data_IF_967264364668
#
_entry.id   IF_967264364668
#
_cell.length_a   1.000
_cell.length_b   1.000
_cell.length_c   1.000
_cell.angle_alpha   90.00
_cell.angle_beta   90.00
_cell.angle_gamma   90.00
#
_symmetry.space_group_name_H-M   'P 1'
#
loop_
_entity.id
_entity.type
_entity.pdbx_description
1 polymer ?
#
# COMPACT_ATOMS: atom_id res chain seq x y z
N UNK A 1 41.22 16.66 -51.00
CA UNK A 1 39.88 16.39 -50.67
C UNK A 1 40.05 16.29 -49.05
N UNK A 2 39.74 17.51 -48.76
CA UNK A 2 40.02 17.58 -47.01
C UNK A 2 38.88 17.20 -46.00
N UNK A 3 38.94 16.40 -45.36
CA UNK A 3 38.11 15.92 -44.62
C UNK A 3 37.98 16.94 -43.22
N UNK A 4 37.22 18.41 -42.76
CA UNK A 4 36.53 18.80 -42.21
C UNK A 4 35.51 17.81 -41.41
N UNK A 5 36.86 17.78 -40.15
CA UNK A 5 36.03 16.72 -38.75
C UNK A 5 35.51 17.76 -37.76
N UNK A 6 34.21 17.70 -38.28
CA UNK A 6 33.79 18.47 -36.91
C UNK A 6 33.60 18.34 -35.60
N UNK A 7 34.76 19.01 -34.81
CA UNK A 7 34.65 18.37 -33.64
C UNK A 7 33.76 18.77 -32.70
N UNK A 8 32.70 17.87 -32.36
CA UNK A 8 31.82 18.08 -31.17
C UNK A 8 32.06 18.12 -29.97
N UNK A 9 32.64 18.78 -29.40
CA UNK A 9 33.41 18.95 -28.26
C UNK A 9 32.15 18.51 -27.32
N UNK A 10 32.42 18.04 -26.41
CA UNK A 10 31.41 17.18 -25.34
C UNK A 10 31.29 18.33 -24.25
N UNK A 11 31.08 19.62 -24.49
CA UNK A 11 30.23 20.18 -23.27
C UNK A 11 29.26 20.75 -23.78
N UNK A 12 28.72 20.47 -25.00
CA UNK A 12 27.20 20.97 -25.10
C UNK A 12 26.07 20.07 -25.21
N UNK A 13 25.93 19.46 -24.40
CA UNK A 13 25.10 18.33 -24.22
C UNK A 13 24.03 19.69 -23.25
N UNK A 14 22.83 19.83 -23.90
CA UNK A 14 22.20 20.83 -23.12
C UNK A 14 21.47 20.30 -22.07
N UNK A 15 21.66 20.84 -21.21
CA UNK A 15 21.55 20.98 -19.33
C UNK A 15 19.95 20.56 -19.22
N UNK A 16 19.06 20.15 -20.33
CA UNK A 16 17.69 19.96 -20.06
C UNK A 16 17.27 18.71 -19.57
N UNK A 17 18.22 17.62 -19.60
CA UNK A 17 18.23 16.02 -19.03
C UNK A 17 18.32 16.40 -17.53
N UNK A 18 18.94 17.40 -16.89
CA UNK A 18 19.30 16.86 -15.23
C UNK A 18 17.91 18.12 -14.74
N UNK A 19 17.26 18.85 -14.97
CA UNK A 19 16.38 19.47 -14.30
C UNK A 19 15.02 18.88 -14.50
N UNK A 20 14.52 17.82 -15.93
CA UNK A 20 13.43 17.27 -15.76
C UNK A 20 13.72 16.16 -14.64
N UNK A 21 14.76 15.56 -14.70
CA UNK A 21 14.99 14.22 -13.49
C UNK A 21 14.84 14.83 -12.15
N UNK A 22 15.50 15.84 -11.64
CA UNK A 22 15.13 16.41 -10.64
C UNK A 22 13.75 17.22 -10.15
N UNK A 23 12.83 17.40 -11.05
CA UNK A 23 11.80 17.17 -10.78
C UNK A 23 10.54 16.28 -11.03
N UNK A 24 10.91 15.18 -11.72
CA UNK A 24 10.66 13.86 -11.21
C UNK A 24 10.69 13.35 -10.05
N UNK A 25 12.33 13.48 -9.73
CA UNK A 25 12.52 12.76 -8.43
C UNK A 25 11.40 13.47 -6.81
N UNK A 26 11.58 14.73 -7.46
CA UNK A 26 10.44 15.86 -6.19
C UNK A 26 9.06 15.21 -6.30
N UNK A 27 8.51 14.59 -7.56
CA UNK A 27 6.78 14.34 -8.17
C UNK A 27 6.71 13.29 -7.09
N UNK A 28 7.67 12.01 -7.90
CA UNK A 28 7.79 10.67 -7.05
C UNK A 28 7.48 10.71 -5.54
N UNK A 29 8.30 11.42 -5.36
CA UNK A 29 8.82 11.65 -3.31
C UNK A 29 7.38 12.15 -2.68
N UNK A 30 6.93 13.17 -3.19
CA UNK A 30 5.18 13.62 -3.18
C UNK A 30 4.65 12.96 -3.32
N UNK A 31 4.23 11.88 -4.56
CA UNK A 31 3.33 10.88 -4.67
C UNK A 31 3.15 9.40 -3.50
N UNK A 32 4.42 9.01 -3.40
CA UNK A 32 4.85 8.18 -2.43
C UNK A 32 4.12 8.73 -0.83
N UNK A 33 4.72 10.11 -1.02
CA UNK A 33 3.91 10.58 0.84
C UNK A 33 2.30 10.71 0.50
N UNK A 34 1.79 11.31 -0.14
CA UNK A 34 0.45 11.40 -0.58
C UNK A 34 -0.25 10.05 0.05
N UNK A 35 0.46 8.81 -0.97
CA UNK A 35 0.05 7.23 -0.86
C UNK A 35 0.18 6.67 0.45
N UNK A 36 1.50 6.82 1.08
CA UNK A 36 1.17 6.67 2.42
C UNK A 36 0.20 7.39 3.56
N UNK A 37 -0.11 8.30 3.33
CA UNK A 37 -0.85 8.97 4.07
C UNK A 37 -2.49 8.64 3.63
N UNK A 38 -2.70 8.48 2.71
CA UNK A 38 -3.91 7.69 2.21
C UNK A 38 -4.27 6.39 2.73
N UNK A 39 -3.06 5.16 3.23
CA UNK A 39 -2.70 4.00 3.32
C UNK A 39 -2.98 4.25 5.05
N UNK A 40 -2.73 5.15 5.53
CA UNK A 40 -2.53 5.75 6.59
C UNK A 40 -4.62 5.94 7.18
N UNK A 41 -4.87 6.92 6.44
CA UNK A 41 -6.31 7.11 7.06
C UNK A 41 -7.21 6.28 6.38
N UNK A 42 -7.08 5.65 5.24
CA UNK A 42 -7.73 4.36 4.98
C UNK A 42 -7.84 3.54 5.73
N UNK A 43 -6.32 3.04 6.34
CA UNK A 43 -6.69 1.70 6.95
C UNK A 43 -6.99 1.52 8.35
N UNK A 44 -6.92 2.85 8.74
CA UNK A 44 -7.17 3.52 10.18
C UNK A 44 -8.93 3.06 9.90
N UNK A 45 -9.15 4.36 9.10
CA UNK A 45 -10.89 3.83 9.29
C UNK A 45 -11.44 2.54 8.89
N UNK A 46 -11.02 1.96 7.94
CA UNK A 46 -11.24 0.21 7.91
C UNK A 46 -10.98 -0.63 8.94
N UNK A 47 -9.88 -0.25 9.78
CA UNK A 47 -9.94 -0.87 11.06
C UNK A 47 -10.24 -0.61 12.20
N UNK A 48 -10.97 0.93 12.27
CA UNK A 48 -12.27 1.15 13.50
C UNK A 48 -13.64 0.07 12.97
N UNK A 49 -14.04 0.99 11.44
CA UNK A 49 -15.49 0.36 10.76
C UNK A 49 -15.38 -0.94 11.68
N UNK A 50 -14.64 -2.28 10.73
CA UNK A 50 -14.23 -3.46 11.20
C UNK A 50 -14.39 -4.12 12.77
N UNK A 51 -13.37 -3.35 13.64
CA UNK A 51 -13.28 -3.50 14.76
C UNK A 51 -13.95 -3.31 15.90
N UNK A 52 -14.96 -2.05 15.42
CA UNK A 52 -16.23 -1.90 16.41
C UNK A 52 -17.62 -2.50 15.98
N UNK A 53 -17.41 -3.05 14.96
CA UNK A 53 -19.10 -3.56 14.33
C UNK A 53 -19.30 -4.55 15.75
N UNK A 54 -20.24 -4.13 16.42
CA UNK A 54 -21.42 -5.46 16.90
C UNK A 54 -22.61 -4.99 16.60
N UNK A 55 -23.05 -6.19 16.35
CA UNK A 55 -24.86 -6.64 16.27
C UNK A 55 -25.50 -7.31 17.39
N UNK A 56 -26.48 -6.97 18.66
CA UNK A 56 -27.30 -7.80 19.10
C UNK A 56 -28.66 -8.32 18.58
N UNK A 57 -28.82 -9.60 17.97
CA UNK A 57 -29.96 -9.78 17.56
C UNK A 57 -31.22 -10.88 18.56
N UNK A 58 -32.01 -10.83 18.71
CA UNK A 58 -32.81 -12.43 19.63
C UNK A 58 -33.53 -12.63 18.46
N UNK A 59 -32.77 -13.90 18.43
CA UNK A 59 -33.68 -15.27 17.62
C UNK A 59 -33.77 -15.89 18.09
N UNK A 60 -35.15 -16.68 18.33
CA UNK A 60 -36.00 -17.95 19.51
C UNK A 60 -35.96 -17.05 20.68
N UNK A 61 -35.76 -16.06 21.09
CA UNK A 61 -35.91 -15.96 22.56
C UNK A 61 -34.24 -16.26 23.11
N UNK A 62 -33.59 -16.01 22.40
CA UNK A 62 -31.75 -16.32 22.85
C UNK A 62 -31.06 -15.13 21.88
N UNK A 63 -30.53 -14.17 22.38
CA UNK A 63 -29.70 -13.21 22.58
C UNK A 63 -28.43 -13.42 21.65
N UNK A 64 -28.30 -13.82 20.11
CA UNK A 64 -27.06 -13.77 19.76
C UNK A 64 -26.27 -12.06 19.52
N UNK A 65 -25.02 -12.21 20.03
CA UNK A 65 -24.41 -11.76 19.80
C UNK A 65 -23.67 -11.80 18.16
N UNK A 66 -23.88 -11.26 17.64
CA UNK A 66 -22.23 -10.91 15.96
C UNK A 66 -21.41 -10.29 16.73
N UNK A 67 -20.31 -10.30 16.59
CA UNK A 67 -19.07 -9.68 16.22
C UNK A 67 -18.45 -10.03 15.29
N UNK A 68 -17.21 -8.83 15.42
CA UNK A 68 -15.78 -8.86 13.89
C UNK A 68 -15.55 -10.47 14.39
N UNK A 69 -15.05 -10.83 15.61
CA UNK A 69 -13.91 -11.90 16.46
C UNK A 69 -14.38 -12.94 15.92
N UNK A 70 -15.89 -13.39 15.43
CA UNK A 70 -16.07 -14.31 15.29
C UNK A 70 -15.91 -14.95 13.68
N UNK A 71 -15.45 -14.01 13.02
CA UNK A 71 -14.92 -13.99 11.23
C UNK A 71 -13.25 -13.93 11.44
N UNK A 72 -12.86 -14.91 11.71
CA UNK A 72 -11.53 -14.85 11.55
C UNK A 72 -11.06 -13.98 10.48
N UNK A 73 -11.41 -13.81 9.16
CA UNK A 73 -11.35 -13.29 7.86
C UNK A 73 -11.29 -11.73 8.36
N UNK A 74 -12.09 -11.47 9.05
CA UNK A 74 -12.20 -9.41 9.76
C UNK A 74 -11.12 -9.63 10.95
N UNK A 75 -10.97 -10.33 11.53
CA UNK A 75 -10.25 -10.10 12.61
C UNK A 75 -8.79 -10.31 11.59
N UNK A 76 -8.21 -11.01 10.78
CA UNK A 76 -7.27 -10.41 10.07
C UNK A 76 -7.10 -9.25 9.06
N UNK A 77 -8.23 -8.83 8.53
CA UNK A 77 -8.32 -7.69 7.80
C UNK A 77 -8.21 -6.49 8.83
N UNK A 78 -8.64 -6.32 10.03
CA UNK A 78 -8.34 -5.40 11.38
C UNK A 78 -7.12 -5.42 11.05
N UNK A 79 -6.23 -6.78 11.75
CA UNK A 79 -5.15 -6.53 11.63
C UNK A 79 -4.01 -6.10 10.91
N UNK A 80 -4.12 -6.36 9.74
CA UNK A 80 -3.43 -5.83 8.63
C UNK A 80 -3.49 -4.77 8.31
N UNK A 81 -5.54 -4.14 8.09
CA UNK A 81 -4.78 -2.48 7.96
C UNK A 81 -4.61 -1.84 9.24
N UNK A 82 -4.21 -2.06 10.42
CA UNK A 82 -3.32 -1.90 11.71
C UNK A 82 -1.97 -1.54 11.50
N UNK A 83 -1.42 -3.07 11.02
CA UNK A 83 0.08 -2.68 10.89
C UNK A 83 0.11 -1.75 9.19
N UNK A 84 -0.57 -1.81 8.55
CA UNK A 84 -0.40 -1.32 7.20
C UNK A 84 -0.27 0.58 7.43
N UNK A 85 -0.79 0.70 8.32
CA UNK A 85 -1.37 2.36 8.79
C UNK A 85 -0.58 2.52 9.55
N UNK A 86 0.53 2.07 10.70
CA UNK A 86 1.41 2.22 11.48
C UNK A 86 2.74 2.40 10.55
N UNK A 87 3.18 1.17 9.56
CA UNK A 87 4.08 0.81 8.87
C UNK A 87 4.08 1.93 8.08
N UNK A 88 2.78 2.68 7.49
CA UNK A 88 2.82 3.73 6.35
C UNK A 88 3.03 4.95 6.98
N UNK A 89 2.90 4.97 8.50
CA UNK A 89 2.70 6.41 9.14
C UNK A 89 4.57 6.65 8.99
N UNK A 90 5.16 5.71 9.30
CA UNK A 90 6.53 5.40 10.17
C UNK A 90 7.09 5.77 8.93
N UNK A 91 7.19 5.38 7.67
CA UNK A 91 7.80 5.27 6.29
C UNK A 91 7.28 7.23 5.83
N UNK A 92 5.90 7.52 6.32
CA UNK A 92 5.72 8.86 6.00
C UNK A 92 6.71 10.07 6.55
N UNK A 93 6.63 9.81 7.41
CA UNK A 93 7.55 10.27 8.87
C UNK A 93 8.94 10.36 8.31
N UNK A 94 9.03 9.15 8.12
CA UNK A 94 10.65 9.31 7.62
C UNK A 94 10.84 10.09 5.79
N UNK A 95 9.95 9.93 4.96
CA UNK A 95 9.64 10.92 3.72
C UNK A 95 9.87 12.35 4.58
N UNK A 96 8.69 12.85 5.10
CA UNK A 96 9.01 14.12 5.82
C UNK A 96 10.39 14.72 5.98
N UNK A 97 10.79 13.82 6.74
CA UNK A 97 12.30 14.68 7.76
C UNK A 97 13.29 14.46 6.65
N UNK A 98 13.18 13.44 5.81
CA UNK A 98 14.17 13.55 4.63
C UNK A 98 14.03 14.20 3.75
N UNK A 99 13.04 15.15 3.04
CA UNK A 99 12.37 16.39 2.29
C UNK A 99 12.83 17.50 3.21
N UNK A 100 12.96 17.80 4.93
CA UNK A 100 12.88 18.96 5.13
C UNK A 100 14.62 19.08 5.47
N UNK A 101 15.28 17.87 5.67
CA UNK A 101 16.86 17.86 6.19
C UNK A 101 17.61 17.91 4.51
N UNK A 102 16.53 17.70 3.39
CA UNK A 102 17.95 17.94 2.14
C UNK A 102 18.63 16.78 2.09
N UNK A 103 19.17 16.11 3.50
CA UNK A 103 19.97 14.79 2.86
C UNK A 103 19.24 13.49 2.45
N UNK A 104 19.79 12.99 1.62
CA UNK A 104 19.56 11.49 1.06
C UNK A 104 19.71 10.78 2.34
N UNK A 105 19.36 10.23 3.06
CA UNK A 105 19.56 9.27 4.29
C UNK A 105 19.48 7.90 3.35
N UNK A 106 19.38 7.61 1.91
CA UNK A 106 19.40 6.22 1.63
C UNK A 106 20.82 6.02 1.80
N UNK A 107 20.94 4.80 2.56
CA UNK A 107 22.14 4.00 2.38
C UNK A 107 21.06 3.11 1.97
N UNK A 108 21.90 2.38 0.94
CA UNK A 108 21.84 1.00 -0.12
C UNK A 108 21.14 -0.35 0.95
N UNK A 109 21.38 -0.51 2.33
CA UNK A 109 20.53 -1.47 3.09
C UNK A 109 19.25 -0.90 3.31
N UNK A 110 19.29 0.16 3.67
CA UNK A 110 18.13 0.74 3.84
C UNK A 110 16.91 0.75 2.78
N UNK A 111 17.50 1.02 1.31
CA UNK A 111 16.48 0.78 0.39
C UNK A 111 15.86 -0.24 -0.27
N UNK A 112 16.73 -1.36 0.32
CA UNK A 112 16.08 -2.52 0.02
C UNK A 112 15.61 -2.95 1.01
N UNK A 113 15.61 -2.80 2.83
CA UNK A 113 14.61 -2.57 4.25
C UNK A 113 13.65 -2.22 3.45
N UNK A 114 13.17 -1.24 2.43
CA UNK A 114 12.17 -0.56 2.45
C UNK A 114 11.12 -1.02 1.30
N UNK A 115 12.02 -1.39 0.37
CA UNK A 115 11.07 -2.01 -0.84
C UNK A 115 10.73 -3.95 -0.45
N UNK A 116 11.57 -4.45 0.39
CA UNK A 116 11.00 -5.76 0.76
C UNK A 116 9.92 -5.46 1.81
N UNK A 117 9.62 -4.19 2.84
CA UNK A 117 8.85 -4.24 4.03
C UNK A 117 7.76 -3.61 3.00
N UNK A 118 7.64 -2.77 1.70
CA UNK A 118 6.72 -2.27 0.94
C UNK A 118 5.84 -3.33 0.22
N UNK A 119 6.68 -4.34 -0.48
CA UNK A 119 6.68 -5.53 -0.79
C UNK A 119 5.20 -6.91 0.00
N UNK A 120 5.99 -6.59 0.87
CA UNK A 120 5.88 -7.64 2.49
C UNK A 120 4.10 -7.29 2.77
N UNK A 121 3.71 -5.73 2.73
CA UNK A 121 2.47 -5.05 3.06
C UNK A 121 1.25 -4.91 1.96
N UNK A 122 2.21 -5.28 0.64
CA UNK A 122 1.46 -5.57 -0.28
C UNK A 122 0.73 -6.87 -0.30
N UNK A 123 1.37 -8.24 -0.27
CA UNK A 123 0.93 -8.96 -0.02
C UNK A 123 0.09 -9.56 0.77
N UNK A 124 0.30 -8.83 2.40
CA UNK A 124 -0.44 -9.66 3.72
C UNK A 124 -1.90 -8.50 3.39
N UNK A 125 -2.13 -7.60 2.30
CA UNK A 125 -3.32 -6.66 1.94
C UNK A 125 -4.09 -7.30 1.07
N UNK A 126 -3.07 -7.37 0.43
CA UNK A 126 -4.05 -8.46 -1.14
C UNK A 126 -4.68 -9.81 -0.13
N UNK A 127 -3.82 -10.37 0.75
CA UNK A 127 -4.33 -11.68 1.70
C UNK A 127 -5.53 -11.36 2.40
N UNK A 128 -5.45 -10.27 3.25
CA UNK A 128 -6.23 -10.04 4.34
C UNK A 128 -8.05 -9.62 3.11
N UNK A 129 -7.61 -8.40 1.93
CA UNK A 129 -8.82 -8.48 1.20
C UNK A 129 -9.10 -9.64 0.50
N UNK A 130 -8.79 -10.41 0.25
CA UNK A 130 -9.18 -11.46 -0.59
C UNK A 130 -10.40 -12.32 0.48
N UNK A 131 -9.14 -12.74 1.69
CA UNK A 131 -9.90 -13.20 2.58
C UNK A 131 -11.28 -12.82 2.94
N UNK A 132 -11.59 -11.91 3.41
CA UNK A 132 -12.39 -11.14 3.95
C UNK A 132 -13.48 -10.79 3.08
N UNK A 133 -13.48 -10.40 1.45
CA UNK A 133 -14.39 -10.46 0.07
C UNK A 133 -14.64 -11.87 0.26
N UNK A 134 -13.71 -12.97 0.44
CA UNK A 134 -14.99 -14.15 -0.07
C UNK A 134 -15.73 -15.02 1.45
N UNK A 135 -15.29 -14.26 2.59
CA UNK A 135 -16.15 -14.35 3.79
C UNK A 135 -17.19 -13.50 3.39
N UNK A 136 -17.08 -11.94 2.74
CA UNK A 136 -18.45 -11.98 3.05
C UNK A 136 -19.24 -12.10 1.39
N UNK A 137 -18.70 -12.79 1.20
CA UNK A 137 -19.58 -13.65 -0.51
C UNK A 137 -20.64 -14.46 0.16
N UNK A 138 -19.84 -15.08 1.13
CA UNK A 138 -20.53 -16.36 2.06
C UNK A 138 -21.64 -15.97 2.92
N UNK A 139 -21.11 -14.98 3.51
CA UNK A 139 -22.33 -14.40 4.95
C UNK A 139 -23.46 -13.87 3.68
N UNK A 140 -23.04 -13.38 2.51
CA UNK A 140 -24.27 -12.63 2.04
C UNK A 140 -25.44 -13.94 0.80
N UNK A 141 -24.68 -14.66 0.18
CA UNK A 141 -25.82 -15.87 -0.50
C UNK A 141 -25.52 -16.70 -0.09
N UNK A 142 -24.96 -17.12 1.11
CA UNK A 142 -24.66 -18.28 1.43
C UNK A 142 -24.16 -19.84 0.75
N UNK A 143 -24.35 -20.67 1.27
CA UNK A 143 -23.47 -22.43 0.57
C UNK A 143 -24.92 -23.03 0.30
N UNK A 144 -25.84 -23.47 -0.42
CA UNK A 144 -26.99 -24.12 -0.43
C UNK A 144 -25.93 -25.83 -0.40
N UNK A 145 -25.38 -25.90 -0.94
CA UNK A 145 -24.64 -27.49 -1.40
C UNK A 145 -24.05 -28.07 0.25
N UNK A 146 -23.73 -26.91 0.96
CA UNK A 146 -23.17 -27.05 2.45
C UNK A 146 -24.15 -26.59 3.55
N UNK A 147 -25.30 -26.32 3.07
CA UNK A 147 -26.26 -25.88 4.08
C UNK A 147 -26.27 -24.44 4.68
N UNK A 148 -24.93 -24.13 4.25
CA UNK A 148 -24.75 -22.38 4.95
C UNK A 148 -25.59 -21.47 4.84
N UNK A 149 -26.89 -21.21 5.79
CA UNK A 149 -27.98 -19.90 5.70
C UNK A 149 -27.35 -18.58 5.23
N UNK A 150 -27.91 -17.81 4.62
CA UNK A 150 -27.32 -16.41 4.48
C UNK A 150 -27.47 -15.87 5.55
N UNK A 151 -26.37 -15.45 6.19
CA UNK A 151 -26.01 -14.59 7.46
C UNK A 151 -26.35 -12.91 7.77
N UNK A 152 -26.06 -12.50 6.48
CA UNK A 152 -26.62 -11.30 6.10
C UNK A 152 -28.13 -10.64 6.18
N UNK A 153 -28.82 -11.76 6.03
CA UNK A 153 -30.08 -11.18 6.23
C UNK A 153 -30.71 -11.21 7.40
N UNK A 154 -30.11 -11.55 8.10
CA UNK A 154 -30.58 -11.94 9.87
C UNK A 154 -29.27 -10.86 10.36
N UNK A 155 -28.13 -9.86 9.86
CA UNK A 155 -27.84 -9.24 10.65
C UNK A 155 -27.29 -7.90 9.41
N UNK A 156 -28.23 -7.60 9.10
CA UNK A 156 -27.88 -6.58 7.55
C UNK A 156 -26.94 -5.43 8.04
N UNK A 157 -26.81 -4.66 9.24
CA UNK A 157 -26.36 -4.04 9.54
C UNK A 157 -24.64 -4.07 9.60
N UNK A 158 -24.34 -5.14 10.56
CA UNK A 158 -23.38 -5.65 10.27
C UNK A 158 -22.57 -6.07 8.86
N UNK A 159 -23.00 -6.39 7.92
CA UNK A 159 -23.08 -6.95 6.76
C UNK A 159 -22.30 -5.44 6.09
N UNK A 160 -23.59 -4.51 6.27
CA UNK A 160 -23.22 -3.40 5.71
C UNK A 160 -21.98 -2.55 6.33
N UNK A 161 -21.74 -2.47 7.17
CA UNK A 161 -20.32 -1.72 8.43
C UNK A 161 -18.97 -3.15 7.86
N UNK A 162 -19.18 -3.96 7.44
CA UNK A 162 -18.16 -4.70 7.07
C UNK A 162 -17.97 -4.48 5.69
N UNK A 163 -18.82 -4.62 4.85
CA UNK A 163 -18.54 -4.15 2.82
C UNK A 163 -18.27 -2.74 3.11
N UNK A 164 -18.03 -1.89 4.11
CA UNK A 164 -18.07 -0.16 3.54
C UNK A 164 -16.23 -0.77 4.26
N UNK A 165 -15.65 -1.17 5.56
CA UNK A 165 -14.44 -1.43 5.66
C UNK A 165 -13.62 -2.35 4.84
N UNK A 166 -14.23 -3.61 4.11
CA UNK A 166 -13.57 -4.26 2.89
C UNK A 166 -13.27 -3.36 1.75
N UNK A 167 -14.38 -2.20 1.41
CA UNK A 167 -14.59 -1.07 0.31
C UNK A 167 -13.00 -0.39 0.78
N UNK A 168 -12.88 0.07 1.82
CA UNK A 168 -11.53 1.01 2.28
C UNK A 168 -10.52 0.32 2.06
N UNK A 169 -10.80 -0.96 2.77
CA UNK A 169 -9.74 -1.63 2.25
C UNK A 169 -9.31 -2.18 1.05
N UNK A 170 -9.62 -2.21 -0.22
CA UNK A 170 -9.44 -2.23 -1.43
C UNK A 170 -8.48 -1.00 -1.80
N UNK A 171 -8.87 0.55 -1.62
CA UNK A 171 -8.37 1.25 -1.58
C UNK A 171 -6.54 1.21 -1.13
N UNK A 172 -6.57 0.61 0.23
CA UNK A 172 -5.63 0.62 0.76
C UNK A 172 -4.75 -0.21 0.45
N UNK A 173 -5.14 -1.40 -0.24
CA UNK A 173 -4.65 -2.65 -1.47
C UNK A 173 -3.51 -2.21 -2.23
N UNK A 174 -4.72 -1.29 -3.52
CA UNK A 174 -4.43 -0.45 -4.63
C UNK A 174 -3.47 0.47 -4.24
N UNK A 175 -2.95 1.16 -3.42
CA UNK A 175 -2.54 2.36 -2.69
C UNK A 175 -1.08 1.56 -1.95
N UNK A 176 -0.78 0.11 -1.33
CA UNK A 176 0.40 -0.47 -1.13
C UNK A 176 0.78 -0.79 -2.36
N UNK A 177 0.24 -1.41 -3.34
CA UNK A 177 0.61 -2.11 -4.57
C UNK A 177 1.34 -1.15 -5.14
N UNK A 178 0.82 0.19 -5.86
CA UNK A 178 1.63 1.08 -6.31
C UNK A 178 2.65 1.99 -5.02
N UNK A 179 2.70 1.99 -3.60
CA UNK A 179 3.93 2.55 -3.44
C UNK A 179 5.08 1.51 -3.16
N UNK A 180 4.70 0.04 -3.37
CA UNK A 180 5.99 -0.92 -4.03
C UNK A 180 6.45 -0.86 -5.16
N UNK A 181 5.44 -0.59 -5.95
CA UNK A 181 5.98 -0.33 -7.46
C UNK A 181 7.01 0.69 -7.36
N UNK A 182 6.63 2.40 -6.46
CA UNK A 182 7.70 3.04 -6.55
C UNK A 182 9.16 2.83 -5.87
N UNK A 183 8.90 1.81 -4.60
CA UNK A 183 9.49 1.55 -4.18
C UNK A 183 11.02 0.74 -5.21
N UNK A 184 10.37 -0.26 -5.63
CA UNK A 184 11.14 -1.13 -6.68
C UNK A 184 11.48 0.00 -7.74
N UNK A 185 10.73 0.99 -8.31
CA UNK A 185 11.80 1.53 -9.25
C UNK A 185 12.70 2.26 -8.96
N UNK A 186 12.87 2.74 -7.56
CA UNK A 186 13.54 3.69 -6.73
C UNK A 186 14.93 3.08 -6.65
N UNK A 187 14.35 1.73 -6.15
CA UNK A 187 16.00 0.66 -6.19
C UNK A 187 16.31 0.62 -7.14
N UNK A 188 15.58 -0.01 -8.18
CA UNK A 188 16.40 -0.70 -9.38
C UNK A 188 17.59 0.68 -9.92
N UNK A 189 16.63 1.93 -9.95
CA UNK A 189 17.54 3.55 -10.52
C UNK A 189 18.72 3.54 -9.25
N UNK A 190 18.72 3.59 -7.93
CA UNK A 190 19.81 3.38 -7.40
C UNK A 190 21.27 2.57 -7.55
N UNK A 191 20.52 1.34 -8.28
CA UNK A 191 21.12 0.37 -8.65
C UNK A 191 22.21 0.48 -10.07
N UNK A 192 21.28 1.26 -10.97
CA UNK A 192 21.07 1.62 -12.60
C UNK A 192 22.50 2.55 -12.49
N UNK A 193 22.70 3.95 -11.52
CA UNK A 193 23.37 4.70 -11.76
C UNK A 193 24.40 4.75 -11.13
N UNK A 194 24.87 3.40 -10.51
CA UNK A 194 26.45 3.39 -10.30
C UNK A 194 26.86 2.12 -11.12
N UNK A 195 26.57 1.39 -12.54
CA UNK A 195 27.18 1.48 -13.14
C UNK A 195 27.26 1.74 -14.34
N UNK A 196 27.05 2.90 -14.34
CA UNK A 196 27.30 4.35 -15.43
C UNK A 196 28.59 4.94 -14.72
N UNK A 197 28.48 4.95 -13.07
CA UNK A 197 30.01 5.49 -12.97
C UNK A 197 31.15 4.93 -12.55
N UNK A 198 30.68 3.45 -12.65
CA UNK A 198 32.08 2.09 -12.81
C UNK A 198 32.60 1.88 -14.18
N UNK A 199 31.61 2.44 -15.51
CA UNK A 199 32.68 2.73 -16.27
C UNK A 199 32.99 3.36 -17.19
N UNK A 200 32.63 5.05 -16.34
CA UNK A 200 33.05 5.66 -17.04
C UNK A 200 34.61 6.13 -16.25
N UNK A 201 35.74 4.65 -15.34
CA UNK A 201 36.44 4.97 -14.93
C UNK A 201 37.70 4.29 -15.20
N UNK A 202 37.42 4.02 -16.97
CA UNK A 202 38.41 3.20 -17.23
C UNK A 202 39.19 4.05 -18.74
#
# INVERSE_FOLDING_TARGET
>A
MSYLGVGVSPGNVPVYHGTNLKVMERRMRVVELVLRFVICGLGLVAAILVGTDTQIKEIFSIQKKAKFTNMKALVFLVIANGIAAGYSLLQGLRCVVSMVRGNELFSKPLAWLIFSGDQVMAYVTVAALAAAAQSSVFAKFGQPELQWMKTCNMYEKFCNQAGEGIASTLFVCLSTVLVSCISAFNLFRLYGDNKGKSSARW
#
